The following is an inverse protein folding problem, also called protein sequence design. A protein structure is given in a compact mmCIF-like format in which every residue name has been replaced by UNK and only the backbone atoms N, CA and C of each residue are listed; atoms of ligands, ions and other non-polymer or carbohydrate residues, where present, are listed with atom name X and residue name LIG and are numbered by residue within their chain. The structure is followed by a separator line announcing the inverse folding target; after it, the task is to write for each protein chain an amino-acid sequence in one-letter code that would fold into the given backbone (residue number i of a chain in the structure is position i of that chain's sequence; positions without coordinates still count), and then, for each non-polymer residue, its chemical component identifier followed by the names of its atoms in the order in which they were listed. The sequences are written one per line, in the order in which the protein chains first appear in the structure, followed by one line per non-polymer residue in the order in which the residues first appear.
data_IF_769417121133
#
_entry.id   IF_769417121133
#
_cell.length_a   1.000
_cell.length_b   1.000
_cell.length_c   1.000
_cell.angle_alpha   90.00
_cell.angle_beta   90.00
_cell.angle_gamma   90.00
#
_symmetry.space_group_name_H-M   'P 1'
#
loop_
_entity.id
_entity.type
_entity.pdbx_description
1 polymer ?
#
# COMPACT_ATOMS: atom_id res chain seq x y z
N UNK A 1 7.02 -12.81 10.51
CA UNK A 1 6.51 -11.56 10.44
C UNK A 1 5.77 -12.20 8.82
N UNK A 2 3.88 -12.04 8.83
CA UNK A 2 3.14 -12.13 7.31
C UNK A 2 3.77 -11.09 6.49
N UNK A 3 2.67 -11.20 5.22
CA UNK A 3 2.86 -9.82 4.53
C UNK A 3 2.02 -8.80 5.08
N UNK A 4 0.65 -8.67 5.88
CA UNK A 4 -0.20 -8.37 5.84
C UNK A 4 0.15 -7.19 7.17
N UNK A 5 1.07 -7.85 8.31
CA UNK A 5 1.19 -7.03 9.34
C UNK A 5 2.57 -6.78 8.89
N UNK A 6 3.66 -6.34 8.21
CA UNK A 6 4.65 -6.08 7.85
C UNK A 6 3.85 -4.70 6.59
N UNK A 7 3.32 -5.01 5.98
CA UNK A 7 2.04 -3.75 5.41
C UNK A 7 1.44 -2.56 6.07
N UNK A 8 0.80 -3.67 6.97
CA UNK A 8 -0.15 -2.73 7.96
C UNK A 8 0.65 -1.69 8.89
N UNK A 9 1.95 -2.34 9.53
CA UNK A 9 2.45 -1.32 10.21
C UNK A 9 3.05 -0.36 9.76
N UNK A 10 3.35 -0.26 8.33
CA UNK A 10 3.89 0.81 7.59
C UNK A 10 3.03 2.02 7.38
N UNK A 11 1.70 1.98 6.93
CA UNK A 11 0.67 2.18 6.97
C UNK A 11 0.05 2.85 7.93
N UNK A 12 -0.11 2.30 9.26
CA UNK A 12 -0.62 2.53 9.93
C UNK A 12 0.31 4.05 10.41
N UNK A 13 1.80 3.38 10.49
CA UNK A 13 3.00 4.61 11.21
C UNK A 13 3.01 5.86 10.76
N UNK A 14 2.51 6.21 9.30
CA UNK A 14 2.23 7.20 8.23
C UNK A 14 1.30 7.68 9.12
N UNK A 15 0.08 6.83 9.22
CA UNK A 15 -1.16 8.09 9.43
C UNK A 15 -0.61 8.37 10.67
N UNK A 16 -0.56 7.85 11.76
CA UNK A 16 0.38 8.26 13.31
C UNK A 16 0.60 9.74 13.14
N UNK A 17 2.27 9.13 11.91
CA UNK A 17 2.74 10.22 11.90
C UNK A 17 2.08 11.71 11.65
N UNK A 18 0.76 11.39 10.28
CA UNK A 18 0.28 12.99 9.81
C UNK A 18 -0.32 13.70 11.09
N UNK A 19 -1.28 12.86 12.51
CA UNK A 19 -1.72 12.95 13.25
C UNK A 19 -0.69 13.95 13.91
N UNK A 20 0.33 13.46 14.33
CA UNK A 20 1.11 14.15 15.15
C UNK A 20 1.81 15.61 14.30
N UNK A 21 2.24 15.55 13.13
CA UNK A 21 2.34 16.98 12.31
C UNK A 21 1.61 17.61 12.05
N UNK A 22 -0.12 17.38 12.13
CA UNK A 22 -0.81 18.10 12.34
C UNK A 22 -0.87 18.71 13.24
N UNK A 23 -1.28 18.17 14.15
CA UNK A 23 -1.25 18.81 15.91
C UNK A 23 0.17 20.31 15.70
N UNK A 24 1.49 19.61 15.51
CA UNK A 24 2.29 20.59 15.48
C UNK A 24 2.44 22.07 14.21
N UNK A 25 1.98 21.58 13.51
CA UNK A 25 1.66 22.35 12.33
C UNK A 25 0.24 23.37 13.04
N UNK A 26 -0.63 22.86 13.54
CA UNK A 26 -1.58 23.84 14.61
C UNK A 26 -0.98 24.60 15.66
N UNK A 27 -0.08 23.98 16.47
CA UNK A 27 0.18 24.91 17.51
C UNK A 27 0.74 26.14 16.78
N UNK A 28 1.58 25.72 15.93
CA UNK A 28 2.55 27.19 15.13
C UNK A 28 1.52 28.03 14.08
N UNK A 29 0.63 27.60 14.42
CA UNK A 29 -0.72 28.91 13.50
C UNK A 29 -1.10 29.84 14.14
N UNK A 30 -1.01 30.95 13.31
CA UNK A 30 -1.78 32.71 13.53
C UNK A 30 -2.85 32.35 14.08
N UNK A 31 -3.49 31.48 13.89
CA UNK A 31 -5.04 31.79 14.94
C UNK A 31 -4.51 30.83 16.49
N UNK A 32 -3.70 30.10 16.46
CA UNK A 32 -3.48 29.59 18.00
C UNK A 32 -3.03 30.55 18.55
N UNK A 33 -1.41 31.35 17.83
CA UNK A 33 -0.74 32.34 18.41
C UNK A 33 -1.46 33.93 19.10
N UNK A 34 -2.93 34.04 18.44
CA UNK A 34 -3.46 34.88 19.12
C UNK A 34 -4.32 34.53 20.18
N UNK A 35 -5.07 33.48 19.81
CA UNK A 35 -6.13 32.48 21.03
C UNK A 35 -5.14 31.91 21.95
N UNK A 36 -3.93 31.87 21.94
CA UNK A 36 -3.25 31.92 23.67
C UNK A 36 -3.00 32.98 23.92
N UNK A 37 -2.54 34.03 23.45
CA UNK A 37 -2.46 35.23 24.06
C UNK A 37 -3.55 35.82 24.65
N UNK A 38 -4.62 35.43 24.33
CA UNK A 38 -6.24 35.65 25.22
C UNK A 38 -6.25 34.66 26.10
N UNK A 39 -5.64 33.79 26.04
CA UNK A 39 -6.03 32.96 27.20
C UNK A 39 -7.03 31.40 26.61
N UNK A 40 -7.15 32.00 26.03
CA UNK A 40 -7.98 30.84 25.07
C UNK A 40 -7.74 29.65 23.88
N UNK A 41 -6.28 29.90 23.90
CA UNK A 41 -5.34 28.63 23.17
C UNK A 41 -5.84 27.46 23.76
N UNK A 42 -5.09 26.45 22.57
CA UNK A 42 -4.87 25.42 23.01
C UNK A 42 -3.66 25.33 24.10
N UNK A 43 -4.27 24.33 25.12
CA UNK A 43 -3.68 23.46 26.07
C UNK A 43 -2.33 22.97 25.39
N UNK A 44 -1.14 23.60 25.49
CA UNK A 44 0.29 23.12 24.92
C UNK A 44 0.74 21.64 25.76
N UNK A 45 0.55 21.84 26.70
CA UNK A 45 0.70 20.28 27.90
C UNK A 45 -0.09 18.91 27.36
N UNK A 46 -1.08 19.22 26.82
CA UNK A 46 -2.57 18.31 26.86
C UNK A 46 -1.81 17.69 25.14
N UNK A 47 -1.64 18.74 24.65
CA UNK A 47 -0.95 18.44 23.23
C UNK A 47 0.52 17.83 22.74
N UNK A 48 1.72 18.11 23.88
CA UNK A 48 2.34 17.60 23.94
C UNK A 48 2.22 15.93 24.23
N UNK A 49 1.70 15.73 25.47
CA UNK A 49 0.93 14.92 25.72
C UNK A 49 0.45 13.61 24.54
N UNK A 50 -0.58 13.92 23.88
CA UNK A 50 -1.01 13.69 22.35
C UNK A 50 -0.17 12.92 22.07
N UNK A 51 1.10 13.77 21.47
CA UNK A 51 2.15 13.64 20.57
C UNK A 51 3.19 12.12 21.10
N UNK A 52 3.30 12.38 22.42
CA UNK A 52 4.15 11.61 23.40
C UNK A 52 3.45 10.40 23.16
N UNK A 53 2.09 9.96 23.39
CA UNK A 53 1.28 8.49 23.40
C UNK A 53 1.29 8.74 21.86
N UNK A 54 1.50 9.26 20.40
CA UNK A 54 1.25 8.77 19.18
C UNK A 54 2.68 7.98 18.95
N UNK A 55 3.64 8.65 19.31
CA UNK A 55 5.34 8.15 19.39
C UNK A 55 5.68 6.75 20.00
N UNK A 56 5.04 6.71 21.09
CA UNK A 56 5.14 5.37 21.82
C UNK A 56 4.19 4.37 20.65
N UNK A 57 3.51 4.95 20.89
CA UNK A 57 2.63 4.23 19.79
C UNK A 57 2.69 3.84 18.48
N UNK A 58 3.57 4.62 17.68
CA UNK A 58 4.94 4.16 16.59
C UNK A 58 5.88 3.14 16.34
N UNK A 59 6.19 3.13 18.28
CA UNK A 59 7.17 2.47 18.60
C UNK A 59 6.87 0.81 18.85
N UNK A 60 5.97 0.67 19.53
CA UNK A 60 5.26 -0.20 19.79
C UNK A 60 4.36 -0.67 18.67
N UNK A 61 3.79 -0.47 17.60
CA UNK A 61 3.73 -0.73 16.32
C UNK A 61 4.92 -0.85 15.21
N UNK A 62 5.78 -0.90 15.33
CA UNK A 62 7.63 -1.13 14.63
C UNK A 62 7.68 -2.38 15.29
N UNK A 63 7.67 -2.58 16.72
CA UNK A 63 8.45 -3.21 17.52
C UNK A 63 7.38 -4.72 17.71
N UNK A 64 5.85 -4.23 17.51
CA UNK A 64 5.26 -5.15 17.34
C UNK A 64 6.20 -6.91 17.03
N UNK A 65 5.72 -8.08 17.34
CA UNK A 65 6.18 -9.36 17.41
C UNK A 65 4.66 -9.76 16.46
N UNK A 66 5.53 -10.74 15.53
CA UNK A 66 4.55 -11.05 14.79
C UNK A 66 3.93 -12.41 15.19
N UNK A 67 2.65 -13.20 15.28
CA UNK A 67 2.11 -13.70 15.64
C UNK A 67 2.35 -14.97 13.85
N UNK A 68 1.68 -16.21 13.62
CA UNK A 68 1.67 -16.79 13.11
C UNK A 68 0.24 -16.25 12.24
N UNK A 69 -0.77 -16.31 13.23
CA UNK A 69 -2.15 -15.46 12.62
C UNK A 69 -2.41 -13.87 12.36
N UNK A 70 -2.59 -13.78 11.39
CA UNK A 70 -2.79 -12.65 11.06
C UNK A 70 -4.26 -11.75 11.41
N UNK A 71 -5.20 -12.62 12.06
CA UNK A 71 -6.35 -12.05 12.97
C UNK A 71 -5.49 -11.92 14.39
N UNK A 72 -4.86 -12.37 14.89
CA UNK A 72 -4.29 -12.00 16.01
C UNK A 72 -3.55 -10.88 16.26
N UNK A 73 -2.87 -10.75 14.89
CA UNK A 73 -1.75 -9.64 14.84
C UNK A 73 -2.52 -8.08 14.79
N UNK A 74 -4.20 -8.52 13.69
CA UNK A 74 -4.92 -7.27 13.56
C UNK A 74 -5.36 -7.08 15.32
N UNK A 75 -5.47 -8.00 16.10
CA UNK A 75 -6.13 -7.58 17.80
C UNK A 75 -5.25 -7.36 18.31
N UNK A 76 -3.95 -7.68 18.22
CA UNK A 76 -2.26 -6.78 18.85
C UNK A 76 -2.59 -5.27 18.20
N UNK A 77 -2.91 -5.08 17.04
CA UNK A 77 -2.78 -3.81 16.30
C UNK A 77 -3.74 -2.67 17.03
N UNK A 78 -4.96 -3.67 16.59
CA UNK A 78 -6.56 -2.90 17.17
C UNK A 78 -6.32 -2.53 18.62
N UNK A 79 -5.64 -3.20 19.67
CA UNK A 79 -5.49 -2.80 21.03
C UNK A 79 -4.38 -1.85 21.16
N UNK A 80 -3.85 -1.59 20.89
CA UNK A 80 -2.31 -0.92 20.68
C UNK A 80 -3.21 0.74 20.33
N UNK A 81 -3.43 0.33 19.26
CA UNK A 81 -4.59 2.00 18.68
C UNK A 81 -5.88 2.42 19.35
N UNK A 82 -6.45 1.81 19.93
CA UNK A 82 -7.60 1.39 21.52
C UNK A 82 -7.15 2.27 22.90
N UNK A 83 -5.91 1.71 22.75
CA UNK A 83 -5.20 1.91 24.49
C UNK A 83 -4.34 3.58 24.14
N UNK A 84 -4.11 3.52 23.15
CA UNK A 84 -3.25 4.95 22.91
C UNK A 84 -4.54 6.10 23.18
N UNK A 85 -5.58 5.78 22.49
CA UNK A 85 -6.74 6.68 21.71
C UNK A 85 -7.12 7.10 23.25
N UNK A 86 -7.36 5.76 24.22
CA UNK A 86 -7.94 5.70 25.87
C UNK A 86 -6.92 6.69 26.72
N UNK A 87 -5.44 6.56 26.75
CA UNK A 87 -5.26 7.08 27.17
C UNK A 87 -5.11 8.81 26.94
N UNK A 88 -5.16 9.24 25.49
CA UNK A 88 -5.33 10.45 25.52
C UNK A 88 -6.49 10.99 25.95
N UNK A 89 -7.21 10.45 25.52
CA UNK A 89 -9.06 10.74 26.06
C UNK A 89 -8.71 10.85 27.66
N UNK A 90 -8.38 10.13 28.60
CA UNK A 90 -8.26 10.31 30.00
C UNK A 90 -7.53 11.63 29.93
N UNK A 91 -6.27 11.67 29.62
CA UNK A 91 -5.94 12.93 30.39
C UNK A 91 -6.41 14.33 29.70
N UNK A 92 -7.26 14.09 27.96
CA UNK A 92 -8.26 15.39 27.89
C UNK A 92 -9.40 15.91 28.67
N UNK A 93 -10.04 14.24 29.49
CA UNK A 93 -11.27 14.38 30.50
C UNK A 93 -10.54 15.42 31.50
N UNK A 94 -9.46 14.60 32.27
CA UNK A 94 -8.97 14.93 33.33
C UNK A 94 -8.56 16.92 33.43
N UNK A 95 -8.28 16.90 32.09
CA UNK A 95 -8.57 18.65 32.19
C UNK A 95 -9.67 19.58 31.74
N UNK A 96 -10.23 18.97 31.75
CA UNK A 96 -12.21 19.45 31.06
C UNK A 96 -12.21 19.89 29.17
N UNK A 97 -10.99 19.56 28.68
CA UNK A 97 -11.07 19.12 27.25
C UNK A 97 -11.66 18.24 26.57
N UNK A 98 -12.08 18.09 25.54
CA UNK A 98 -12.61 17.62 23.89
C UNK A 98 -11.47 16.60 23.79
N UNK A 99 -11.65 15.50 23.42
CA UNK A 99 -10.36 14.53 22.29
C UNK A 99 -9.62 15.72 21.14
N UNK A 100 -10.06 16.71 20.92
CA UNK A 100 -9.90 17.12 19.86
C UNK A 100 -9.48 16.66 18.37
N UNK A 101 -8.42 17.04 17.40
CA UNK A 101 -8.50 16.63 16.26
C UNK A 101 -7.66 15.35 16.58
N UNK A 102 -7.49 15.23 17.58
CA UNK A 102 -6.83 13.37 17.81
C UNK A 102 -7.09 12.13 17.83
N UNK A 103 -8.74 12.27 18.74
CA UNK A 103 -9.62 11.55 18.92
C UNK A 103 -10.45 11.02 17.39
N UNK A 104 -10.98 11.47 16.80
CA UNK A 104 -11.18 11.58 15.19
C UNK A 104 -10.19 10.70 14.46
N UNK A 105 -9.12 11.38 14.57
CA UNK A 105 -7.94 10.84 13.33
C UNK A 105 -7.43 9.34 13.81
N UNK A 106 -7.55 9.04 15.49
CA UNK A 106 -7.18 7.74 16.35
C UNK A 106 -8.35 6.74 15.70
N UNK A 107 -9.97 7.50 15.53
CA UNK A 107 -10.58 6.72 15.13
C UNK A 107 -10.61 6.47 13.33
N UNK A 108 -9.75 7.49 13.03
CA UNK A 108 -9.46 7.07 11.13
C UNK A 108 -8.14 6.05 11.20
N UNK A 109 -7.48 5.93 12.40
CA UNK A 109 -6.20 4.96 11.79
C UNK A 109 -6.86 3.73 12.52
N UNK A 110 -7.93 3.28 12.85
CA UNK A 110 -8.50 1.80 13.44
C UNK A 110 -9.41 1.44 12.41
N UNK A 111 -9.95 2.45 11.71
CA UNK A 111 -11.04 1.83 10.84
C UNK A 111 -10.05 1.74 9.46
N UNK A 112 -8.60 2.20 9.28
CA UNK A 112 -7.85 1.77 8.22
C UNK A 112 -7.58 0.55 8.51
N UNK A 113 -7.09 -0.01 9.71
CA UNK A 113 -6.78 -1.14 9.92
C UNK A 113 -8.04 -2.57 9.71
N UNK A 114 -8.72 -2.11 10.09
CA UNK A 114 -10.01 -2.63 9.87
C UNK A 114 -10.19 -3.53 8.04
N UNK A 115 -10.10 -2.27 7.40
CA UNK A 115 -10.51 -2.15 6.34
C UNK A 115 -9.26 -2.99 5.42
N UNK A 116 -7.45 -2.20 5.70
CA UNK A 116 -6.65 -3.53 5.18
C UNK A 116 -7.01 -4.87 5.61
N UNK A 117 -7.30 -5.31 6.75
CA UNK A 117 -7.61 -6.88 7.47
C UNK A 117 -8.52 -7.45 6.44
N UNK A 118 -9.67 -6.74 6.18
CA UNK A 118 -10.69 -7.61 5.61
C UNK A 118 -10.45 -7.32 4.26
N UNK A 119 -9.79 -6.35 3.21
CA UNK A 119 -8.98 -6.39 2.30
C UNK A 119 -8.31 -7.77 1.72
N UNK A 120 -7.07 -7.85 2.59
CA UNK A 120 -6.64 -9.13 2.27
C UNK A 120 -7.28 -10.14 2.48
N UNK A 121 -8.27 -10.31 3.65
CA UNK A 121 -8.80 -11.48 3.55
C UNK A 121 -9.71 -11.84 2.08
N UNK A 122 -10.35 -10.82 2.00
CA UNK A 122 -10.93 -11.20 0.77
C UNK A 122 -9.78 -11.11 -0.94
N UNK A 123 -8.88 -11.09 -0.34
CA UNK A 123 -7.76 -11.07 -1.50
C UNK A 123 -7.07 -12.82 -1.21
N UNK A 124 -7.86 -13.34 -0.07
CA UNK A 124 -6.59 -14.44 0.42
C UNK A 124 -4.82 -13.80 0.91
N UNK A 125 -5.01 -12.60 0.82
CA UNK A 125 -3.27 -12.49 1.26
C UNK A 125 -3.12 -12.47 2.88
N UNK A 126 -3.84 -12.89 3.84
CA UNK A 126 -3.83 -13.57 4.85
C UNK A 126 -2.75 -14.53 4.96
N UNK A 127 -2.12 -14.82 6.71
CA UNK A 127 -1.40 -15.86 7.09
C UNK A 127 -0.51 -16.21 5.82
N UNK A 128 0.60 -15.39 4.92
CA UNK A 128 1.87 -15.71 4.76
C UNK A 128 2.87 -14.80 4.88
N UNK A 129 3.24 -16.23 5.29
CA UNK A 129 4.91 -15.45 5.81
C UNK A 129 6.08 -14.36 4.51
N UNK A 130 6.04 -13.64 5.55
CA UNK A 130 6.84 -12.50 4.70
C UNK A 130 8.09 -13.01 5.12
N UNK A 131 9.36 -13.19 4.25
CA UNK A 131 10.87 -13.24 4.36
C UNK A 131 11.47 -12.12 4.28
N UNK A 132 12.27 -12.35 4.90
CA UNK A 132 13.19 -10.41 4.70
C UNK A 132 14.59 -10.43 3.64
N UNK A 133 14.90 -11.70 3.50
CA UNK A 133 15.84 -12.14 3.11
C UNK A 133 15.95 -12.78 1.45
N UNK A 134 16.56 -12.22 0.35
CA UNK A 134 16.48 -12.44 -1.09
C UNK A 134 16.51 -14.31 -1.15
N UNK A 135 17.66 -15.17 -0.74
CA UNK A 135 17.93 -16.29 -0.60
C UNK A 135 16.88 -17.34 -0.24
N UNK A 136 15.63 -16.85 0.07
CA UNK A 136 14.58 -17.57 0.68
C UNK A 136 12.75 -17.34 0.69
N UNK A 137 13.32 -16.32 -0.54
CA UNK A 137 11.91 -15.40 -0.46
C UNK A 137 11.32 -16.45 -1.99
N UNK A 138 10.16 -17.48 -1.76
CA UNK A 138 9.37 -17.85 -2.68
C UNK A 138 8.88 -16.85 -4.04
N UNK A 139 9.14 -17.10 -4.86
CA UNK A 139 8.79 -16.08 -6.32
C UNK A 139 7.69 -15.43 -5.98
N UNK A 140 6.62 -16.21 -5.63
CA UNK A 140 5.65 -15.86 -5.64
C UNK A 140 4.79 -15.14 -4.24
N UNK A 141 5.46 -14.93 -3.43
CA UNK A 141 5.82 -13.94 -2.25
C UNK A 141 5.82 -12.52 -2.52
N UNK A 142 7.01 -12.65 -3.22
CA UNK A 142 7.69 -11.43 -4.04
C UNK A 142 6.10 -10.40 -4.53
N UNK A 143 5.43 -11.43 -5.44
CA UNK A 143 4.24 -10.68 -6.04
C UNK A 143 2.76 -10.70 -4.89
N UNK A 144 2.62 -11.83 -3.94
CA UNK A 144 1.94 -11.31 -3.15
C UNK A 144 2.40 -9.92 -2.15
N UNK A 145 3.27 -9.78 -1.98
CA UNK A 145 4.16 -8.79 -1.13
C UNK A 145 3.49 -7.38 -2.02
N UNK A 146 4.04 -7.34 -3.21
CA UNK A 146 3.46 -6.28 -4.11
C UNK A 146 2.09 -6.02 -4.64
N UNK A 147 1.63 -7.33 -4.51
CA UNK A 147 -0.19 -7.09 -4.88
C UNK A 147 -1.15 -6.17 -3.64
N UNK A 148 -0.25 -7.03 -2.19
CA UNK A 148 -0.71 -6.31 -1.24
C UNK A 148 -0.52 -4.73 -0.88
N UNK A 149 0.47 -4.31 -1.14
CA UNK A 149 1.01 -2.65 -1.81
C UNK A 149 -0.19 -2.18 -2.15
N UNK A 150 -0.47 -2.42 -3.49
CA UNK A 150 -1.09 -2.15 -4.30
C UNK A 150 -2.20 -2.04 -3.56
N UNK A 151 -3.03 -3.35 -3.11
CA UNK A 151 -4.35 -3.25 -2.39
C UNK A 151 -4.66 -2.19 -1.15
N UNK A 152 -3.51 -2.05 -0.33
CA UNK A 152 -2.96 -1.11 0.64
C UNK A 152 -3.41 0.58 0.57
N UNK A 153 -3.00 0.29 -0.63
CA UNK A 153 -2.85 1.95 -1.41
C UNK A 153 -4.18 2.54 -1.53
N UNK A 154 -5.06 1.22 -2.22
CA UNK A 154 -6.33 1.51 -2.90
C UNK A 154 -7.38 1.67 -1.32
N UNK A 155 -7.17 0.77 -0.58
CA UNK A 155 -7.97 1.34 0.99
C UNK A 155 -7.76 2.52 0.93
N UNK A 156 -6.12 3.28 1.65
CA UNK A 156 -6.41 4.75 1.78
C UNK A 156 -6.34 5.62 0.71
N UNK A 157 -6.53 5.11 -0.42
CA UNK A 157 -7.04 6.19 -1.51
C UNK A 157 -8.58 6.74 -1.57
N UNK A 158 -9.31 5.45 -1.37
CA UNK A 158 -10.58 5.35 -0.79
C UNK A 158 -11.48 6.20 0.21
N UNK A 159 -10.44 6.17 0.62
CA UNK A 159 -10.95 6.72 2.58
C UNK A 159 -10.62 8.25 2.07
N UNK A 160 -9.46 8.50 1.54
CA UNK A 160 -9.26 10.55 1.33
C UNK A 160 -10.63 10.98 0.27
N UNK A 161 -11.02 10.31 -1.16
CA UNK A 161 -11.28 10.33 -1.34
C UNK A 161 -13.15 10.13 -0.88
N UNK A 162 -13.57 9.62 -0.20
CA UNK A 162 -14.43 9.29 0.38
C UNK A 162 -14.44 10.41 1.40
N UNK A 163 -13.38 10.99 2.12
CA UNK A 163 -13.68 12.54 3.47
C UNK A 163 -13.53 13.88 2.48
N UNK A 164 -13.22 13.99 1.04
CA UNK A 164 -13.43 14.97 0.36
C UNK A 164 -14.33 15.23 0.21
N UNK A 165 -14.96 16.10 -0.42
CA UNK A 165 -16.28 16.09 -0.83
C UNK A 165 -17.16 16.13 -1.95
N UNK A 166 -16.56 15.07 -2.96
CA UNK A 166 -16.50 14.13 -3.60
C UNK A 166 -17.77 13.22 -4.00
N UNK A 167 -18.54 13.11 -2.42
CA UNK A 167 -19.87 12.49 -2.44
C UNK A 167 -20.97 12.96 -3.25
N UNK A 168 -20.65 13.82 -3.48
CA UNK A 168 -21.83 14.56 -4.36
C UNK A 168 -21.54 14.52 -6.07
N UNK A 169 -20.91 13.61 -6.40
CA UNK A 169 -20.65 13.76 -7.75
C UNK A 169 -20.49 12.19 -8.23
N UNK A 170 -21.41 11.35 -7.85
CA UNK A 170 -21.58 9.83 -7.73
C UNK A 170 -22.58 9.58 -9.18
N UNK A 171 -23.10 10.47 -10.09
CA UNK A 171 -23.83 10.77 -11.01
C UNK A 171 -23.21 11.30 -12.19
N UNK A 172 -21.81 11.75 -11.55
CA UNK A 172 -21.18 11.61 -13.63
C UNK A 172 -20.82 10.47 -13.87
N UNK A 173 -20.79 10.16 -14.91
CA UNK A 173 -20.53 8.44 -15.95
C UNK A 173 -19.12 8.29 -16.09
N UNK A 174 -18.13 9.31 -15.53
CA UNK A 174 -16.76 9.23 -15.94
C UNK A 174 -16.13 8.81 -14.04
N UNK A 175 -16.93 8.91 -13.32
CA UNK A 175 -16.91 8.77 -11.78
C UNK A 175 -17.37 7.45 -11.73
N UNK A 176 -18.33 6.84 -12.17
CA UNK A 176 -18.68 5.43 -12.47
C UNK A 176 -17.56 4.35 -13.07
N UNK A 177 -17.22 5.02 -14.35
CA UNK A 177 -16.32 4.50 -14.84
C UNK A 177 -14.76 4.49 -14.12
N UNK A 178 -14.58 5.47 -13.55
CA UNK A 178 -13.38 5.24 -12.53
C UNK A 178 -13.46 4.41 -11.42
N UNK A 179 -14.51 4.20 -10.55
CA UNK A 179 -15.22 3.38 -9.53
C UNK A 179 -14.66 1.73 -10.25
N UNK A 180 -15.75 1.63 -11.39
CA UNK A 180 -15.68 0.26 -12.29
C UNK A 180 -14.13 -0.21 -12.70
N UNK A 181 -13.06 0.84 -13.21
CA UNK A 181 -11.74 0.36 -13.45
C UNK A 181 -10.78 0.24 -12.61
N UNK A 182 -11.33 0.68 -11.00
CA UNK A 182 -10.59 0.22 -10.36
C UNK A 182 -10.90 -1.34 -9.74
N UNK A 183 -11.93 -1.56 -9.46
CA UNK A 183 -12.89 -3.02 -8.82
C UNK A 183 -12.01 -4.02 -9.89
N UNK A 184 -12.47 -3.46 -11.08
CA UNK A 184 -11.36 -4.18 -12.51
C UNK A 184 -10.23 -4.91 -12.31
N UNK A 185 -9.24 -3.66 -11.85
CA UNK A 185 -8.34 -4.16 -11.73
C UNK A 185 -7.75 -4.76 -9.87
N UNK A 186 -7.96 -4.37 -8.89
CA UNK A 186 -8.20 -5.02 -7.72
C UNK A 186 -8.78 -6.79 -8.30
N UNK A 187 -9.81 -6.90 -8.95
CA UNK A 187 -10.38 -8.35 -9.42
C UNK A 187 -9.13 -8.93 -10.13
N UNK A 188 -8.56 -7.98 -11.10
CA UNK A 188 -7.74 -8.87 -11.95
C UNK A 188 -5.98 -9.26 -11.57
N UNK A 189 -5.51 -8.19 -10.28
CA UNK A 189 -4.72 -8.76 -9.48
C UNK A 189 -5.29 -10.09 -8.61
N UNK A 190 -6.15 -10.11 -7.50
CA UNK A 190 -6.57 -11.41 -7.09
C UNK A 190 -6.57 -12.58 -7.68
N UNK A 191 -7.37 -12.39 -9.03
CA UNK A 191 -7.43 -13.58 -9.90
C UNK A 191 -5.46 -14.06 -10.38
N UNK A 192 -5.23 -13.26 -11.29
CA UNK A 192 -3.50 -13.36 -11.17
C UNK A 192 -3.06 -14.03 -10.21
N UNK A 193 -2.81 -13.81 -8.77
CA UNK A 193 -2.59 -14.39 -7.79
C UNK A 193 -2.85 -16.00 -7.78
N UNK A 194 -4.44 -16.49 -7.96
CA UNK A 194 -5.00 -17.41 -7.52
C UNK A 194 -4.20 -18.41 -8.86
N UNK A 195 -4.30 -18.18 -10.02
CA UNK A 195 -3.71 -18.58 -11.30
C UNK A 195 -2.21 -18.77 -11.56
N UNK A 196 -1.60 -17.85 -10.95
CA UNK A 196 -0.25 -18.07 -11.12
C UNK A 196 0.55 -19.07 -9.61
N UNK A 197 -0.50 -19.12 -8.61
CA UNK A 197 -0.79 -20.45 -7.55
C UNK A 197 -0.75 -21.73 -7.97
N UNK A 198 -2.18 -22.14 -8.61
CA UNK A 198 -2.30 -22.92 -9.51
C UNK A 198 -1.40 -23.40 -10.26
N UNK A 199 -0.79 -22.69 -11.16
CA UNK A 199 0.37 -22.75 -12.31
C UNK A 199 1.50 -23.46 -11.63
N UNK A 200 2.11 -22.76 -10.77
CA UNK A 200 2.84 -23.22 -9.35
C UNK A 200 2.96 -24.37 -9.12
N UNK A 201 1.87 -25.01 -8.65
CA UNK A 201 1.31 -26.23 -8.11
C UNK A 201 1.74 -27.42 -9.42
N UNK A 202 1.55 -26.91 -10.66
CA UNK A 202 1.79 -27.81 -11.73
C UNK A 202 3.43 -28.23 -11.67
N UNK A 203 4.46 -27.48 -11.10
CA UNK A 203 5.63 -27.96 -11.48
C UNK A 203 5.98 -28.95 -9.97
N UNK A 204 6.86 -29.88 -10.65
CA UNK A 204 7.67 -31.13 -9.98
C UNK A 204 8.60 -30.02 -8.86
N UNK A 205 8.92 -30.39 -7.72
CA UNK A 205 9.54 -29.69 -6.54
C UNK A 205 10.71 -30.51 -6.95
N UNK A 206 11.00 -31.57 -7.60
CA UNK A 206 12.34 -32.43 -7.23
C UNK A 206 13.23 -32.15 -8.33
N UNK A 207 13.03 -31.01 -9.38
CA UNK A 207 13.68 -30.83 -10.41
C UNK A 207 14.54 -29.86 -10.17
N UNK A 208 15.98 -30.07 -10.52
CA UNK A 208 17.39 -29.39 -10.69
C UNK A 208 17.07 -27.52 -10.27
N UNK A 209 15.99 -27.45 -11.22
CA UNK A 209 16.28 -26.00 -11.60
C UNK A 209 14.55 -25.31 -11.38
N UNK A 210 13.62 -26.14 -10.10
CA UNK A 210 13.02 -25.98 -9.90
C UNK A 210 12.30 -24.23 -9.28
N UNK A 211 13.42 -23.58 -9.11
CA UNK A 211 13.08 -22.19 -8.53
C UNK A 211 13.52 -21.38 -9.63
N UNK A 212 14.21 -21.64 -10.47
CA UNK A 212 14.36 -20.54 -12.12
C UNK A 212 12.61 -20.58 -12.79
N UNK A 213 12.57 -21.97 -12.92
CA UNK A 213 11.31 -22.36 -13.46
C UNK A 213 10.23 -21.82 -12.96
N UNK A 214 10.03 -21.42 -11.10
CA UNK A 214 8.68 -20.46 -10.64
C UNK A 214 9.26 -19.25 -10.98
N UNK A 215 10.20 -18.72 -11.08
CA UNK A 215 10.68 -17.22 -11.41
C UNK A 215 10.26 -17.39 -12.28
N UNK A 216 10.33 -17.62 -13.60
CA UNK A 216 9.92 -17.54 -14.75
C UNK A 216 8.84 -17.72 -15.04
N UNK A 217 7.57 -18.44 -14.16
CA UNK A 217 6.06 -18.77 -14.19
C UNK A 217 5.83 -17.44 -13.61
N UNK A 218 6.17 -16.30 -12.44
CA UNK A 218 5.89 -15.65 -11.35
C UNK A 218 5.90 -14.53 -12.69
N UNK A 219 7.12 -14.26 -13.29
CA UNK A 219 7.58 -13.13 -14.11
C UNK A 219 6.17 -13.01 -15.41
N UNK A 220 5.99 -14.52 -15.84
CA UNK A 220 4.91 -14.50 -16.73
C UNK A 220 3.71 -13.98 -16.52
N UNK A 221 3.43 -14.32 -15.42
CA UNK A 221 2.18 -13.75 -14.38
C UNK A 221 1.94 -12.37 -14.80
N UNK A 222 3.10 -11.57 -13.78
CA UNK A 222 3.56 -10.13 -13.49
C UNK A 222 2.92 -9.56 -15.37
N UNK A 223 4.28 -9.87 -16.13
CA UNK A 223 3.74 -9.57 -17.64
C UNK A 223 2.39 -9.38 -18.13
N UNK A 224 1.65 -10.80 -18.11
CA UNK A 224 0.46 -10.84 -18.55
C UNK A 224 -0.98 -9.84 -17.60
N UNK A 225 -0.11 -9.62 -16.01
CA UNK A 225 -1.26 -8.45 -15.17
C UNK A 225 -0.79 -7.26 -15.80
N UNK A 226 0.03 -6.66 -16.10
CA UNK A 226 0.86 -5.98 -16.47
C UNK A 226 0.11 -5.46 -18.06
N UNK A 227 -0.06 -6.18 -18.78
CA UNK A 227 -0.60 -6.45 -20.09
C UNK A 227 -2.42 -5.87 -19.86
N UNK A 228 -2.96 -6.74 -19.20
CA UNK A 228 -4.24 -6.48 -18.97
C UNK A 228 -4.50 -5.10 -18.14
N UNK A 229 -3.39 -4.63 -17.24
CA UNK A 229 -3.82 -3.51 -16.83
C UNK A 229 -3.86 -2.25 -17.34
N UNK A 230 -3.04 -2.38 -19.28
CA UNK A 230 -2.65 -1.82 -19.86
C UNK A 230 -4.42 -1.90 -20.80
N UNK A 231 -4.46 -3.40 -21.10
CA UNK A 231 -6.20 -2.92 -21.75
C UNK A 231 -7.33 -2.68 -21.08
N UNK A 232 -7.17 -2.68 -19.95
CA UNK A 232 -8.63 -1.96 -18.92
C UNK A 232 -8.24 -0.43 -18.85
N UNK A 233 -7.34 0.15 -18.83
CA UNK A 233 -6.90 1.54 -18.90
C UNK A 233 -7.27 2.05 -20.42
N UNK A 234 -7.00 1.09 -21.58
CA UNK A 234 -7.60 1.36 -22.58
C UNK A 234 -9.16 1.68 -22.71
N UNK A 235 -9.28 0.68 -22.46
CA UNK A 235 -10.98 -0.17 -22.09
C UNK A 235 -11.83 1.51 -21.56
N UNK A 236 -11.13 1.42 -20.41
CA UNK A 236 -11.95 2.64 -19.70
C UNK A 236 -11.78 3.72 -20.04
N UNK A 237 -10.33 4.35 -20.61
CA UNK A 237 -10.09 5.72 -20.78
C UNK A 237 -11.18 6.20 -22.09
N UNK A 238 -11.23 7.58 -21.61
CA UNK A 238 -12.03 8.03 -22.83
C UNK A 238 -10.85 8.59 -23.56
N UNK A 239 -11.09 8.57 -24.94
CA UNK A 239 -9.87 8.52 -26.00
C UNK A 239 -9.28 9.99 -25.47
N UNK A 240 -8.14 9.74 -25.06
CA UNK A 240 -6.90 10.91 -24.45
C UNK A 240 -5.48 10.40 -25.62
N UNK A 241 -5.41 10.47 -26.70
CA UNK A 241 -4.25 9.75 -26.71
C UNK A 241 -3.11 10.98 -26.67
N UNK A 242 -2.52 10.25 -25.51
CA UNK A 242 -1.15 10.69 -24.93
C UNK A 242 -0.51 9.76 -25.48
N UNK A 243 0.62 10.49 -26.20
CA UNK A 243 1.57 9.71 -27.20
C UNK A 243 2.44 9.00 -26.06
N UNK A 244 2.53 8.02 -25.25
CA UNK A 244 3.42 7.28 -24.80
C UNK A 244 4.87 7.19 -25.41
N UNK A 245 5.84 7.60 -25.09
CA UNK A 245 7.00 7.66 -25.48
C UNK A 245 7.37 6.81 -24.57
N UNK A 246 7.74 5.48 -24.32
CA UNK A 246 8.47 4.22 -23.89
C UNK A 246 10.10 4.89 -24.24
N UNK A 247 11.12 5.79 -23.24
CA UNK A 247 12.65 5.90 -23.27
C UNK A 247 12.54 4.79 -22.15
N UNK A 248 13.55 3.62 -22.61
CA UNK A 248 14.21 3.22 -21.51
C UNK A 248 15.67 3.58 -21.74
N UNK A 249 16.08 4.72 -20.63
CA UNK A 249 17.33 4.28 -20.07
C UNK A 249 17.42 5.55 -18.97
N UNK A 250 18.60 5.13 -18.27
CA UNK A 250 18.71 5.10 -16.76
C UNK A 250 19.35 7.17 -16.35
N UNK A 251 18.59 7.90 -15.38
CA UNK A 251 19.31 8.74 -14.57
C UNK A 251 17.74 9.35 -13.92
N UNK A 252 18.25 9.58 -12.75
CA UNK A 252 17.15 10.40 -11.90
C UNK A 252 17.33 11.74 -12.24
N UNK A 253 16.00 12.38 -12.57
CA UNK A 253 15.49 14.02 -12.17
C UNK A 253 13.87 13.70 -12.31
N UNK A 254 13.22 13.56 -11.41
CA UNK A 254 11.67 13.42 -11.08
C UNK A 254 11.50 14.80 -11.21
N UNK A 255 11.05 15.36 -12.55
CA UNK A 255 9.54 16.19 -12.66
C UNK A 255 9.23 15.67 -14.18
N UNK A 256 7.86 15.40 -14.22
CA UNK A 256 6.99 15.06 -15.08
C UNK A 256 6.10 15.07 -15.11
N UNK A 257 5.46 15.34 -15.87
CA UNK A 257 3.65 16.30 -15.46
C UNK A 257 2.49 15.12 -15.31
N UNK A 258 1.66 15.52 -14.95
CA UNK A 258 0.39 14.98 -14.41
C UNK A 258 0.05 13.75 -15.03
N UNK A 259 0.06 12.50 -14.84
CA UNK A 259 -0.26 11.21 -15.32
C UNK A 259 -1.80 10.82 -14.49
N UNK A 260 -2.73 10.71 -15.13
CA UNK A 260 -4.02 10.44 -14.88
C UNK A 260 -4.00 9.40 -13.51
N UNK A 261 -4.62 9.87 -12.44
CA UNK A 261 -4.61 9.34 -10.95
C UNK A 261 -4.47 8.15 -10.90
N UNK A 262 -5.10 7.06 -11.70
CA UNK A 262 -5.06 5.46 -11.92
C UNK A 262 -4.70 4.38 -12.61
N UNK A 263 -3.60 5.13 -13.60
CA UNK A 263 -2.87 3.70 -14.21
C UNK A 263 -1.32 3.32 -13.61
N UNK A 264 -1.08 4.65 -12.43
CA UNK A 264 0.66 4.44 -12.17
C UNK A 264 0.69 3.20 -11.35
N UNK A 265 -0.19 3.20 -10.01
CA UNK A 265 -0.15 2.47 -9.34
C UNK A 265 0.18 1.05 -9.34
N UNK A 266 -0.49 0.35 -10.06
CA UNK A 266 -0.83 -0.50 -10.20
C UNK A 266 0.45 -1.24 -11.08
N UNK A 267 0.79 -0.38 -11.90
CA UNK A 267 2.08 -0.68 -13.05
C UNK A 267 3.74 -0.11 -11.98
N UNK A 268 3.35 0.87 -11.53
CA UNK A 268 5.04 0.71 -10.44
C UNK A 268 5.07 -0.98 -9.63
N UNK A 269 3.71 -1.26 -8.85
CA UNK A 269 4.22 -2.56 -8.01
C UNK A 269 4.46 -3.86 -8.74
N UNK A 270 3.70 -3.49 -10.09
CA UNK A 270 4.56 -5.10 -10.58
C UNK A 270 5.74 -4.89 -11.56
N UNK A 271 6.08 -3.67 -11.76
CA UNK A 271 7.31 -3.52 -12.39
C UNK A 271 8.78 -3.90 -10.70
N UNK A 272 8.05 -3.28 -9.53
CA UNK A 272 8.91 -3.53 -9.08
C UNK A 272 9.00 -4.97 -7.99
N UNK A 273 8.18 -5.71 -8.25
CA UNK A 273 7.80 -7.13 -8.51
C UNK A 273 9.12 -7.98 -9.48
N UNK A 274 8.91 -7.24 -10.39
CA UNK A 274 9.85 -7.92 -11.76
C UNK A 274 11.10 -7.36 -11.43
N UNK A 275 11.50 -6.34 -11.18
CA UNK A 275 12.78 -5.95 -10.80
C UNK A 275 13.47 -7.22 -9.69
N UNK A 276 12.87 -7.31 -8.51
CA UNK A 276 12.91 -7.92 -7.85
C UNK A 276 13.26 -9.74 -7.85
N UNK A 277 12.65 -10.00 -8.81
CA UNK A 277 12.28 -11.29 -9.07
C UNK A 277 13.77 -11.78 -10.14
N UNK A 278 14.31 -10.27 -10.30
CA UNK A 278 15.84 -9.88 -11.12
C UNK A 278 15.20 -10.26 -13.00
N UNK A 279 13.40 -9.81 -13.24
CA UNK A 279 12.91 -9.93 -14.60
C UNK A 279 13.87 -8.91 -15.57
N UNK A 280 14.54 -7.89 -15.16
CA UNK A 280 15.36 -7.06 -16.16
C UNK A 280 16.88 -7.66 -16.66
N UNK A 281 17.57 -8.54 -15.28
CA UNK A 281 18.33 -9.38 -16.37
C UNK A 281 18.37 -10.47 -17.42
N UNK A 282 17.16 -10.93 -17.96
CA UNK A 282 16.92 -12.06 -18.82
C UNK A 282 16.75 -11.14 -20.24
N UNK A 283 16.54 -10.03 -20.52
CA UNK A 283 16.40 -9.00 -22.01
C UNK A 283 17.81 -9.16 -22.30
N UNK A 284 18.71 -9.16 -21.61
CA UNK A 284 20.28 -8.93 -22.02
C UNK A 284 21.00 -10.59 -22.57
N UNK A 285 20.15 -11.33 -22.39
CA UNK A 285 21.20 -12.78 -22.57
C UNK A 285 20.37 -13.40 -24.01
N UNK A 286 19.40 -13.19 -24.56
CA UNK A 286 18.16 -13.79 -25.61
C UNK A 286 18.78 -13.12 -27.16
N UNK A 287 19.53 -11.60 -26.77
CA UNK A 287 20.29 -11.03 -28.03
C UNK A 287 21.10 -11.24 -28.08
N UNK A 288 22.01 -12.11 -26.83
CA UNK A 288 23.79 -12.23 -27.10
C UNK A 288 23.94 -14.12 -27.70
N UNK A 289 22.53 -14.85 -28.01
CA UNK A 289 23.08 -16.38 -28.45
C UNK A 289 22.28 -16.25 -29.52
N UNK A 290 21.59 -15.54 -30.42
CA UNK A 290 20.98 -15.87 -31.76
C UNK A 290 21.92 -15.19 -32.80
N UNK A 291 23.27 -16.29 -32.93
CA UNK A 291 24.16 -15.71 -33.76
C UNK A 291 24.09 -17.36 -33.98
N UNK A 292 23.53 -18.30 -35.06
CA UNK A 292 23.79 -19.48 -35.38
C UNK A 292 25.04 -19.00 -37.14
N UNK A 293 26.48 -19.24 -36.45
CA UNK A 293 27.00 -19.77 -38.07
C UNK A 293 26.49 -20.50 -38.88
N UNK A 294 26.14 -20.06 -40.32
CA UNK A 294 26.15 -20.86 -41.26
C UNK A 294 27.33 -20.15 -42.70
N UNK A 295 28.58 -20.81 -42.76
CA UNK A 295 29.11 -20.70 -43.55
C UNK A 295 28.54 -21.13 -45.72
N UNK A 296 28.41 -20.68 -46.17
CA UNK A 296 29.33 -20.77 -47.47
C UNK A 296 30.36 -19.46 -48.25
#
# INVERSE_FOLDING_TARGET
MTIFLEIAKEYLINEIMKISDASVASDKSVGNTVCSWLGLGRDETLSQYKREQADILRTDIRNLASDVSDEKNYEALNTLLTECRRKAKEKADEKGYSEGSFGPGMSDVSELLKQLYERFNAAGLLNIPYKKTEEEKPPLTVFRYWAGVYLAHKVKESRHNSQSTLKTITHNPKITSFNRLEKEKQDAVVRAIQDCNKDLQTIKEDLDNYREVCVKRVLECLRNLLRKNKELVEHHGANLEIPVTISFFASATVSGPVIGPHSGELKKCIQQAIKELGGDKEENKEDLNAAPTYNT
#
